data_IF_062057916460
#
_entry.id   IF_062057916460
#
_cell.length_a   1.000
_cell.length_b   1.000
_cell.length_c   1.000
_cell.angle_alpha   90.00
_cell.angle_beta   90.00
_cell.angle_gamma   90.00
#
_symmetry.space_group_name_H-M   'P 1'
#
loop_
_entity.id
_entity.type
_entity.pdbx_description
1 polymer ?
#
# COMPACT_ATOMS: atom_id res chain seq x y z
N UNK A 1 -10.10 26.24 9.72
CA UNK A 1 -10.50 25.71 10.43
C UNK A 1 -10.18 24.75 11.08
N UNK A 2 -10.83 24.52 12.74
CA UNK A 2 -10.12 23.66 13.95
C UNK A 2 -11.07 22.69 13.70
N UNK A 3 -9.91 21.76 13.73
CA UNK A 3 -9.76 20.33 13.82
C UNK A 3 -10.96 19.17 14.54
N UNK A 4 -11.54 20.09 15.92
CA UNK A 4 -12.43 19.62 16.83
C UNK A 4 -13.58 19.65 16.17
N UNK A 5 -14.09 21.30 14.83
CA UNK A 5 -15.29 20.65 14.22
C UNK A 5 -15.73 20.00 13.41
N UNK A 6 -14.40 19.67 12.49
CA UNK A 6 -14.33 18.51 11.80
C UNK A 6 -14.83 17.59 12.55
N UNK A 7 -14.06 16.77 13.22
CA UNK A 7 -14.64 15.45 13.98
C UNK A 7 -15.86 15.52 14.70
N UNK A 8 -16.42 16.28 14.92
CA UNK A 8 -17.94 16.53 14.93
C UNK A 8 -18.50 16.78 14.11
N UNK A 9 -18.15 17.44 12.98
CA UNK A 9 -19.20 17.17 11.83
C UNK A 9 -19.21 15.62 11.18
N UNK A 10 -17.66 15.06 10.98
CA UNK A 10 -18.20 13.66 11.07
C UNK A 10 -18.51 12.42 11.58
N UNK A 11 -18.59 13.05 13.22
CA UNK A 11 -19.62 11.75 14.42
C UNK A 11 -21.16 12.20 14.02
N UNK A 12 -21.35 13.38 13.96
CA UNK A 12 -23.11 13.88 13.49
C UNK A 12 -23.57 13.17 12.08
N UNK A 13 -22.59 13.61 11.00
CA UNK A 13 -22.74 12.89 9.35
C UNK A 13 -22.94 11.15 9.44
N UNK A 14 -21.12 10.66 9.67
CA UNK A 14 -20.95 9.32 9.19
C UNK A 14 -21.13 8.28 10.53
N UNK A 15 -21.35 8.89 11.58
CA UNK A 15 -20.81 8.44 12.93
C UNK A 15 -22.14 7.97 13.26
N UNK A 16 -23.24 8.53 13.37
CA UNK A 16 -24.90 8.08 14.22
C UNK A 16 -25.05 6.59 13.08
N UNK A 17 -26.27 6.21 14.00
CA UNK A 17 -26.70 4.86 14.39
C UNK A 17 -27.62 4.53 12.63
N UNK A 18 -28.34 5.72 12.46
CA UNK A 18 -28.68 5.09 11.24
C UNK A 18 -28.19 5.39 9.75
N UNK A 19 -27.27 6.41 9.63
CA UNK A 19 -25.44 6.86 8.44
C UNK A 19 -25.15 5.23 8.50
N UNK A 20 -24.17 4.79 10.08
CA UNK A 20 -23.68 3.19 10.34
C UNK A 20 -24.00 2.28 9.69
N UNK A 21 -25.34 1.89 10.39
CA UNK A 21 -26.64 0.99 9.65
C UNK A 21 -26.43 0.65 7.81
N UNK A 22 -26.47 1.72 7.64
CA UNK A 22 -26.70 2.08 5.57
C UNK A 22 -25.37 1.84 5.22
N UNK A 23 -24.31 2.01 5.51
CA UNK A 23 -22.53 1.50 5.60
C UNK A 23 -22.29 0.43 5.55
N UNK A 24 -22.86 0.13 6.65
CA UNK A 24 -22.61 -1.68 6.57
C UNK A 24 -23.44 -2.61 6.07
N UNK A 25 -24.88 -2.35 5.16
CA UNK A 25 -24.95 -2.37 3.66
C UNK A 25 -24.52 -2.72 2.70
N UNK A 26 -23.66 -1.30 2.45
CA UNK A 26 -23.08 -1.06 1.19
C UNK A 26 -21.80 -1.69 1.20
N UNK A 27 -20.91 -2.01 2.47
CA UNK A 27 -19.40 -1.95 2.40
C UNK A 27 -18.68 -3.33 1.84
N UNK A 28 -19.46 -4.07 1.73
CA UNK A 28 -19.55 -5.38 1.11
C UNK A 28 -19.47 -6.11 -0.63
N UNK A 29 -18.81 -6.47 -0.40
CA UNK A 29 -18.29 -7.22 -2.00
C UNK A 29 -19.60 -7.84 -3.03
N UNK A 30 -19.47 -7.19 -4.19
CA UNK A 30 -20.67 -7.25 -4.62
C UNK A 30 -20.11 -8.45 -5.72
N UNK A 31 -21.14 -9.58 -5.76
CA UNK A 31 -21.14 -10.53 -6.77
C UNK A 31 -20.91 -10.08 -8.20
N UNK A 32 -22.53 -9.64 -8.24
CA UNK A 32 -22.45 -9.31 -9.56
C UNK A 32 -21.52 -8.19 -10.30
N UNK A 33 -21.05 -7.05 -9.28
CA UNK A 33 -20.06 -6.93 -10.05
C UNK A 33 -18.46 -6.81 -9.66
N UNK A 34 -18.47 -7.85 -9.14
CA UNK A 34 -17.03 -8.74 -8.97
C UNK A 34 -16.14 -7.40 -7.97
N UNK A 35 -16.59 -6.57 -7.19
CA UNK A 35 -15.75 -5.41 -6.64
C UNK A 35 -16.43 -4.95 -5.80
N UNK A 36 -15.90 -4.75 -4.09
CA UNK A 36 -16.14 -3.62 -3.38
C UNK A 36 -17.47 -2.88 -3.63
N UNK A 37 -18.87 -2.84 -2.89
CA UNK A 37 -19.97 -1.94 -3.37
C UNK A 37 -19.43 -0.08 -3.15
N UNK A 38 -18.84 -0.20 -2.14
CA UNK A 38 -18.29 1.25 -2.05
C UNK A 38 -16.83 1.40 -3.06
N UNK A 39 -16.38 0.70 -3.27
CA UNK A 39 -16.01 1.14 -4.84
C UNK A 39 -16.12 1.21 -5.76
N UNK A 40 -17.50 0.36 -6.25
CA UNK A 40 -18.15 0.32 -7.76
C UNK A 40 -18.89 2.05 -7.44
N UNK A 41 -19.56 2.20 -6.17
CA UNK A 41 -20.49 3.26 -5.74
C UNK A 41 -19.08 4.84 -6.70
N UNK A 42 -17.47 4.53 -5.71
CA UNK A 42 -16.48 5.52 -6.29
C UNK A 42 -16.88 6.01 -7.58
N UNK A 43 -16.65 4.66 -8.54
CA UNK A 43 -16.36 4.18 -9.74
C UNK A 43 -17.69 5.19 -10.76
N UNK A 44 -18.90 4.85 -10.32
CA UNK A 44 -19.77 5.52 -10.61
C UNK A 44 -20.13 7.43 -10.25
N UNK A 45 -19.48 7.69 -9.58
CA UNK A 45 -19.53 8.99 -9.07
C UNK A 45 -18.58 9.67 -10.11
N UNK A 46 -17.87 9.64 -9.67
CA UNK A 46 -16.25 9.78 -10.86
C UNK A 46 -16.33 9.67 -12.71
N UNK A 47 -17.73 8.53 -12.97
CA UNK A 47 -18.04 8.08 -13.70
C UNK A 47 -16.98 7.33 -14.95
N UNK A 48 -16.27 6.93 -14.25
CA UNK A 48 -15.19 6.09 -14.98
C UNK A 48 -15.88 4.36 -15.06
N UNK A 49 -16.72 4.00 -14.34
CA UNK A 49 -17.99 3.09 -14.49
C UNK A 49 -19.27 3.70 -14.85
N UNK A 50 -19.58 3.09 -16.13
CA UNK A 50 -21.02 3.12 -16.49
C UNK A 50 -22.58 2.31 -15.99
N UNK A 51 -21.91 0.76 -15.98
CA UNK A 51 -22.65 -0.20 -15.26
C UNK A 51 -22.68 -0.83 -13.99
N UNK A 52 -23.75 -1.14 -13.36
CA UNK A 52 -23.53 -1.78 -12.14
C UNK A 52 -24.77 -2.24 -11.47
N UNK A 53 -24.98 -2.98 -11.05
CA UNK A 53 -25.87 -3.60 -10.10
C UNK A 53 -26.93 -2.58 -9.30
N UNK A 54 -28.40 -2.74 -9.43
CA UNK A 54 -29.64 -1.75 -8.43
C UNK A 54 -28.72 -1.25 -7.75
N UNK A 55 -28.57 -2.41 -6.61
CA UNK A 55 -27.97 -1.92 -5.52
C UNK A 55 -26.84 -0.94 -5.41
N UNK A 56 -25.45 -1.14 -6.28
CA UNK A 56 -24.38 -0.38 -6.11
C UNK A 56 -25.02 1.24 -6.90
N UNK A 57 -25.59 1.24 -8.02
CA UNK A 57 -26.44 2.36 -8.24
C UNK A 57 -26.66 3.38 -7.14
N UNK A 58 -28.01 2.49 -6.57
CA UNK A 58 -28.54 2.96 -5.24
C UNK A 58 -27.18 3.34 -4.07
N UNK A 59 -26.00 2.54 -4.11
CA UNK A 59 -25.15 3.12 -3.23
C UNK A 59 -24.21 4.68 -3.46
N UNK A 60 -24.13 4.75 -5.15
CA UNK A 60 -23.80 6.22 -5.11
C UNK A 60 -24.19 7.28 -5.00
N UNK A 61 -25.50 7.48 -5.01
CA UNK A 61 -26.34 8.48 -4.50
C UNK A 61 -25.71 9.17 -3.09
N UNK A 62 -26.04 7.91 -2.00
CA UNK A 62 -25.65 8.08 -0.58
C UNK A 62 -24.44 8.44 -0.27
N UNK A 63 -23.77 7.51 -1.17
CA UNK A 63 -22.01 7.73 -0.97
C UNK A 63 -21.59 9.17 -1.07
N UNK A 64 -22.17 9.73 -2.27
CA UNK A 64 -21.94 10.95 -2.93
C UNK A 64 -22.53 11.67 -1.78
N UNK A 65 -23.43 11.97 -1.22
CA UNK A 65 -24.04 12.96 -0.33
C UNK A 65 -23.00 12.88 1.22
N UNK A 66 -22.66 11.86 1.30
CA UNK A 66 -21.32 11.42 2.17
C UNK A 66 -19.99 12.53 2.23
N UNK A 67 -19.84 12.04 0.72
CA UNK A 67 -18.65 12.74 0.10
C UNK A 67 -18.54 14.43 0.13
N UNK A 68 -19.60 14.62 -0.69
CA UNK A 68 -19.48 15.74 -0.86
C UNK A 68 -19.76 16.81 0.61
N UNK A 69 -20.75 16.47 2.07
CA UNK A 69 -20.69 16.97 3.55
C UNK A 69 -19.04 16.87 4.06
N UNK A 70 -18.68 15.86 3.62
CA UNK A 70 -16.87 15.86 4.28
C UNK A 70 -16.09 16.42 3.30
N UNK A 71 -15.79 16.61 1.99
CA UNK A 71 -15.26 17.77 1.46
C UNK A 71 -15.19 19.19 1.68
N UNK A 72 -16.60 19.08 1.99
CA UNK A 72 -16.96 21.07 2.69
C UNK A 72 -16.14 21.29 3.98
N UNK A 73 -16.35 19.92 4.91
CA UNK A 73 -15.57 19.98 6.32
C UNK A 73 -14.23 20.10 6.12
N UNK A 74 -13.63 19.78 5.03
CA UNK A 74 -12.13 19.45 5.02
C UNK A 74 -11.72 20.48 4.46
N UNK A 75 -12.48 21.73 3.82
CA UNK A 75 -11.91 22.33 2.97
C UNK A 75 -12.22 22.12 1.33
N UNK A 76 -12.26 20.56 0.74
CA UNK A 76 -11.95 20.14 -0.24
C UNK A 76 -12.82 20.22 -1.27
N UNK A 77 -12.84 20.58 -2.41
CA UNK A 77 -13.58 20.75 -3.65
C UNK A 77 -14.56 19.28 -4.19
N UNK A 78 -15.28 19.16 -4.72
CA UNK A 78 -15.94 17.99 -5.27
C UNK A 78 -15.09 17.17 -6.67
N UNK A 79 -14.56 18.37 -7.14
CA UNK A 79 -13.51 18.43 -8.32
C UNK A 79 -12.17 17.40 -7.53
N UNK A 80 -12.33 18.02 -6.71
CA UNK A 80 -10.26 17.85 -6.00
C UNK A 80 -10.91 16.28 -5.66
N UNK A 81 -11.95 16.23 -4.74
CA UNK A 81 -12.10 14.62 -4.41
C UNK A 81 -12.13 13.73 -5.73
N UNK A 82 -13.04 13.88 -6.93
CA UNK A 82 -12.84 13.46 -7.99
C UNK A 82 -12.03 12.94 -8.73
N UNK A 83 -11.02 13.90 -8.68
CA UNK A 83 -9.20 13.45 -9.27
C UNK A 83 -8.60 12.67 -8.55
N UNK A 84 -8.92 12.62 -7.08
CA UNK A 84 -8.13 11.75 -6.25
C UNK A 84 -8.83 10.64 -5.76
N UNK A 85 -10.74 10.40 -6.21
CA UNK A 85 -10.57 9.03 -6.22
C UNK A 85 -10.62 8.60 -8.11
N UNK A 86 -9.75 9.50 -9.26
CA UNK A 86 -9.41 8.17 -10.47
C UNK A 86 -8.21 7.33 -9.70
N UNK A 87 -7.21 7.39 -8.53
CA UNK A 87 -6.57 6.81 -8.36
C UNK A 87 -7.61 5.48 -7.73
N UNK A 88 -7.40 4.02 -7.98
CA UNK A 88 -7.91 3.00 -7.30
C UNK A 88 -7.58 2.59 -6.21
N UNK A 89 -6.29 3.07 -5.61
CA UNK A 89 -5.95 2.62 -4.33
C UNK A 89 -6.15 4.10 -3.37
N UNK A 90 -6.78 4.82 -4.16
CA UNK A 90 -7.66 6.24 -2.67
C UNK A 90 -9.16 5.73 -2.36
N UNK A 91 -9.50 5.07 -3.91
CA UNK A 91 -11.12 4.42 -3.73
C UNK A 91 -11.06 3.09 -2.54
N UNK A 92 -9.99 2.42 -2.63
CA UNK A 92 -9.63 1.06 -1.54
C UNK A 92 -9.78 1.55 -0.05
N UNK A 93 -8.81 2.68 0.35
CA UNK A 93 -8.60 3.52 1.19
C UNK A 93 -9.62 4.11 1.94
N UNK A 94 -10.57 4.60 1.15
CA UNK A 94 -11.75 4.94 1.75
C UNK A 94 -12.82 4.44 1.98
N UNK A 95 -12.57 2.94 1.13
CA UNK A 95 -13.89 1.71 1.03
C UNK A 95 -13.93 1.14 2.56
N UNK A 96 -12.41 1.07 2.82
CA UNK A 96 -11.93 0.25 4.16
C UNK A 96 -11.80 1.41 5.61
N UNK A 97 -11.84 2.34 5.24
CA UNK A 97 -11.93 3.75 6.36
C UNK A 97 -13.94 3.71 6.73
N UNK A 98 -14.68 3.72 5.46
CA UNK A 98 -16.26 3.75 5.54
C UNK A 98 -16.46 2.37 6.35
N UNK A 99 -15.85 1.14 6.05
CA UNK A 99 -16.09 -0.20 6.66
C UNK A 99 -15.86 -0.08 8.09
N UNK A 100 -14.73 0.37 8.47
CA UNK A 100 -14.14 0.52 9.74
C UNK A 100 -15.18 1.14 10.62
N UNK A 101 -15.75 2.53 10.21
CA UNK A 101 -17.09 3.38 10.83
C UNK A 101 -17.95 2.70 10.63
N UNK A 102 -18.62 2.07 9.95
CA UNK A 102 -19.45 1.53 9.84
C UNK A 102 -19.43 0.05 10.87
N UNK A 103 -18.53 -0.56 11.21
CA UNK A 103 -18.32 -1.35 12.02
C UNK A 103 -18.33 -1.33 13.42
N UNK A 104 -17.50 -0.58 13.91
CA UNK A 104 -16.58 0.15 14.99
C UNK A 104 -17.28 1.92 15.73
N UNK A 105 -17.25 2.57 14.44
CA UNK A 105 -17.56 3.64 14.51
C UNK A 105 -16.20 4.68 14.53
N UNK A 106 -16.27 5.87 14.84
CA UNK A 106 -14.99 6.91 14.85
C UNK A 106 -14.68 6.84 16.32
N UNK A 107 -13.89 5.84 16.12
CA UNK A 107 -12.87 6.00 17.72
C UNK A 107 -11.30 6.26 17.62
N UNK A 108 -9.97 6.15 18.71
CA UNK A 108 -9.26 6.58 18.85
C UNK A 108 -8.61 5.73 19.81
N UNK A 109 -7.75 4.56 19.08
CA UNK A 109 -7.43 4.54 17.64
C UNK A 109 -8.23 4.07 16.90
N UNK A 110 -7.78 4.45 15.53
CA UNK A 110 -9.17 4.02 15.07
C UNK A 110 -9.29 2.95 14.14
N UNK A 111 -10.26 2.18 14.13
CA UNK A 111 -10.05 0.62 13.89
C UNK A 111 -10.53 0.45 12.21
N UNK A 112 -9.79 0.12 11.09
CA UNK A 112 -9.71 -0.24 9.83
C UNK A 112 -10.90 -1.21 9.53
N UNK A 113 -11.80 -1.16 8.52
CA UNK A 113 -12.08 -2.51 8.42
C UNK A 113 -11.78 -3.82 7.67
N UNK A 114 -10.73 -3.37 7.68
CA UNK A 114 -10.06 -4.78 7.29
C UNK A 114 -8.49 -4.31 7.39
N UNK A 115 -7.31 -5.33 7.52
CA UNK A 115 -5.94 -4.74 7.38
C UNK A 115 -5.46 -3.67 6.88
N UNK A 116 -5.34 -2.24 7.08
CA UNK A 116 -4.86 -1.28 5.73
C UNK A 116 -3.71 -1.03 5.36
N UNK A 117 -2.71 -2.25 6.09
CA UNK A 117 -1.42 -2.38 5.49
C UNK A 117 -1.28 -4.34 5.90
N UNK A 118 -0.59 -5.01 4.61
CA UNK A 118 -0.14 -6.38 4.79
C UNK A 118 1.31 -6.07 4.32
N UNK A 119 1.99 -6.69 5.31
CA UNK A 119 3.64 -6.53 4.88
C UNK A 119 3.58 -8.27 4.13
N UNK A 120 3.90 -9.23 3.64
CA UNK A 120 3.76 -10.41 3.11
C UNK A 120 5.30 -10.75 2.66
N UNK A 121 5.99 -11.32 3.30
CA UNK A 121 7.01 -11.86 3.06
C UNK A 121 6.66 -12.92 2.01
N UNK A 122 7.10 -12.76 0.67
CA UNK A 122 6.57 -13.45 -0.31
C UNK A 122 7.90 -14.21 -0.92
N UNK A 123 9.09 -14.40 -0.31
CA UNK A 123 10.02 -15.09 -0.66
C UNK A 123 10.88 -15.06 0.24
N UNK A 124 11.37 -16.31 0.89
CA UNK A 124 12.82 -16.70 1.80
C UNK A 124 13.83 -16.53 0.94
N UNK A 125 13.94 -16.64 -0.43
CA UNK A 125 15.00 -16.49 -0.79
C UNK A 125 15.61 -14.70 -0.78
N UNK A 126 17.28 -14.79 -0.81
CA UNK A 126 17.98 -13.36 -0.38
C UNK A 126 19.31 -13.72 -1.19
N UNK A 127 19.67 -12.51 -1.68
CA UNK A 127 20.95 -12.43 -2.71
C UNK A 127 22.14 -11.81 -1.69
N UNK A 128 21.73 -11.51 -0.42
CA UNK A 128 22.46 -10.94 0.55
C UNK A 128 22.93 -11.41 2.03
N UNK A 129 23.47 -11.48 2.62
CA UNK A 129 23.68 -12.16 3.69
C UNK A 129 23.90 -11.26 5.29
N UNK A 130 23.00 -10.65 5.49
CA UNK A 130 23.01 -9.16 6.61
C UNK A 130 23.24 -9.72 8.06
N UNK A 131 24.34 -9.11 8.98
CA UNK A 131 24.09 -9.51 10.19
C UNK A 131 23.06 -9.72 11.25
N UNK A 132 21.90 -8.77 10.48
CA UNK A 132 20.83 -8.38 11.32
C UNK A 132 19.73 -9.16 11.20
N UNK A 133 19.46 -10.13 9.85
CA UNK A 133 18.66 -10.88 9.17
C UNK A 133 17.93 -11.51 10.09
N UNK A 134 16.27 -11.15 10.58
CA UNK A 134 15.78 -11.87 11.52
C UNK A 134 15.28 -12.86 10.78
N UNK A 135 15.10 -13.01 9.54
CA UNK A 135 14.61 -14.09 8.68
C UNK A 135 15.28 -15.49 8.35
N UNK A 136 16.96 -15.24 8.43
CA UNK A 136 17.93 -15.77 8.17
C UNK A 136 17.88 -16.15 6.45
N UNK A 137 17.51 -15.22 5.70
CA UNK A 137 16.78 -15.54 4.26
C UNK A 137 18.15 -15.92 3.75
N UNK A 138 18.04 -16.83 2.77
CA UNK A 138 19.24 -17.50 2.20
C UNK A 138 18.53 -17.50 0.43
N UNK A 139 18.03 -19.68 0.95
CA UNK A 139 17.35 -20.10 -0.19
C UNK A 139 15.60 -20.12 -0.01
N UNK A 140 14.89 -20.06 -0.84
CA UNK A 140 13.56 -20.10 -1.17
C UNK A 140 12.84 -21.57 -0.45
N UNK A 141 12.16 -21.09 0.82
CA UNK A 141 11.27 -22.41 1.49
C UNK A 141 11.09 -23.40 0.07
N UNK A 142 10.68 -24.77 0.38
CA UNK A 142 9.94 -25.47 -0.01
C UNK A 142 8.69 -25.37 -0.34
N UNK A 143 8.21 -24.96 0.51
CA UNK A 143 6.45 -24.88 0.51
C UNK A 143 6.17 -22.78 0.36
N UNK A 144 7.52 -22.41 -0.17
CA UNK A 144 6.85 -21.31 -0.42
C UNK A 144 5.42 -20.92 -1.49
N UNK A 145 4.56 -20.06 -1.76
CA UNK A 145 3.44 -19.97 -2.32
C UNK A 145 4.11 -19.95 -3.85
N UNK A 146 3.27 -20.58 -4.56
CA UNK A 146 3.19 -20.49 -6.49
C UNK A 146 3.26 -19.21 -6.98
N UNK A 147 2.76 -18.99 -8.29
CA UNK A 147 2.62 -17.71 -8.39
C UNK A 147 0.87 -17.78 -8.44
N UNK A 148 -0.16 -18.82 -8.69
CA UNK A 148 -1.13 -19.33 -8.81
C UNK A 148 -1.67 -18.87 -7.42
N UNK A 149 -1.11 -19.56 -6.08
CA UNK A 149 -1.39 -19.62 -4.97
C UNK A 149 -1.43 -18.22 -4.53
N UNK A 150 -0.34 -17.14 -5.24
CA UNK A 150 -0.05 -15.88 -4.40
C UNK A 150 -0.96 -15.08 -5.03
N UNK A 151 -1.79 -15.15 -6.15
CA UNK A 151 -2.51 -14.81 -6.71
C UNK A 151 -4.17 -15.03 -6.07
N UNK A 152 -4.45 -16.25 -5.72
CA UNK A 152 -5.68 -16.04 -4.92
C UNK A 152 -5.39 -15.64 -3.67
N UNK A 153 -4.37 -15.57 -3.07
CA UNK A 153 -3.73 -15.03 -1.68
C UNK A 153 -4.28 -13.24 -1.87
N UNK A 154 -3.66 -12.42 -3.15
CA UNK A 154 -4.24 -11.39 -3.36
C UNK A 154 -5.52 -11.23 -3.88
N UNK A 155 -6.04 -11.85 -4.86
CA UNK A 155 -7.72 -12.08 -4.59
C UNK A 155 -8.29 -12.29 -3.19
N UNK A 156 -7.85 -12.93 -2.13
CA UNK A 156 -8.69 -13.18 -0.94
C UNK A 156 -8.33 -11.62 -0.06
N UNK A 157 -7.12 -11.09 -0.02
CA UNK A 157 -6.84 -9.79 0.17
C UNK A 157 -7.55 -8.82 -0.51
N UNK A 158 -8.04 -8.85 -1.53
CA UNK A 158 -8.58 -7.65 -2.36
C UNK A 158 -10.42 -8.05 -1.83
N UNK A 159 -10.82 -9.00 -1.75
CA UNK A 159 -11.93 -9.32 -1.20
C UNK A 159 -12.63 -8.69 0.62
N UNK A 160 -11.28 -9.27 1.13
CA UNK A 160 -11.46 -8.80 2.74
C UNK A 160 -11.43 -7.24 2.48
N UNK A 161 -10.95 -6.46 1.47
CA UNK A 161 -10.80 -5.00 1.14
C UNK A 161 -9.89 -4.54 1.73
N UNK A 162 -8.21 -5.33 1.72
CA UNK A 162 -7.28 -4.25 2.03
C UNK A 162 -6.60 -3.45 1.00
N UNK A 163 -6.24 -2.40 1.51
CA UNK A 163 -6.08 -1.35 0.41
C UNK A 163 -4.63 -1.29 0.06
N UNK A 164 -3.49 -2.28 1.01
CA UNK A 164 -2.57 -1.97 0.51
C UNK A 164 -1.39 -2.90 1.05
N UNK A 165 -0.60 -3.82 0.05
CA UNK A 165 0.19 -4.82 -0.08
C UNK A 165 1.76 -4.68 -0.08
N UNK A 166 2.58 -4.59 0.99
CA UNK A 166 4.02 -4.71 0.85
C UNK A 166 4.48 -6.11 0.80
N UNK A 167 5.31 -6.07 -0.22
CA UNK A 167 6.00 -7.15 -0.67
C UNK A 167 7.09 -7.12 -0.22
N UNK A 168 7.74 -8.12 0.98
CA UNK A 168 9.00 -8.25 1.55
C UNK A 168 9.28 -9.72 1.81
N UNK A 169 9.74 -9.90 2.88
CA UNK A 169 10.80 -10.95 2.91
C UNK A 169 11.90 -10.99 2.79
N UNK A 170 12.97 -12.24 2.15
CA UNK A 170 14.17 -12.36 2.03
C UNK A 170 14.43 -11.07 1.08
N UNK A 171 14.87 -11.16 -0.36
CA UNK A 171 14.33 -10.26 -1.42
C UNK A 171 13.52 -10.55 -2.17
N UNK A 172 12.34 -9.44 -1.93
CA UNK A 172 11.34 -9.83 -3.32
C UNK A 172 11.70 -10.04 -4.45
N UNK A 173 13.23 -8.87 -5.03
CA UNK A 173 13.00 -8.49 -6.63
C UNK A 173 14.05 -10.29 -7.01
N UNK A 174 14.30 -11.26 -5.93
CA UNK A 174 14.83 -12.33 -6.76
C UNK A 174 14.16 -13.27 -6.84
N UNK A 175 12.65 -13.07 -6.76
CA UNK A 175 11.46 -13.97 -7.03
C UNK A 175 11.08 -13.55 -8.69
N UNK A 176 11.31 -14.62 -9.65
CA UNK A 176 11.19 -14.45 -10.85
C UNK A 176 9.40 -13.85 -11.18
N UNK A 177 8.29 -14.42 -10.77
CA UNK A 177 6.83 -13.87 -10.95
C UNK A 177 6.72 -12.51 -10.22
N UNK A 178 7.56 -11.72 -9.19
CA UNK A 178 7.54 -10.83 -8.29
C UNK A 178 6.85 -9.65 -9.19
N UNK A 179 7.29 -8.94 -10.45
CA UNK A 179 6.45 -7.96 -11.15
C UNK A 179 4.79 -8.63 -11.55
N UNK A 180 4.78 -9.40 -11.88
CA UNK A 180 3.39 -10.05 -12.60
C UNK A 180 2.83 -10.37 -11.05
N UNK A 181 2.96 -10.49 -10.30
CA UNK A 181 2.37 -10.72 -8.68
C UNK A 181 1.93 -9.17 -8.32
N UNK A 182 3.24 -7.93 -8.41
CA UNK A 182 2.71 -6.76 -8.66
C UNK A 182 1.57 -6.25 -9.60
N UNK A 183 1.99 -6.31 -10.32
CA UNK A 183 0.49 -6.13 -11.58
C UNK A 183 -0.58 -6.59 -11.15
N UNK A 184 -0.46 -7.79 -10.87
CA UNK A 184 -1.70 -8.08 -10.45
C UNK A 184 -2.51 -7.59 -9.09
N UNK A 185 -1.90 -7.74 -8.28
CA UNK A 185 -2.05 -6.69 -7.29
C UNK A 185 -2.84 -5.04 -7.50
N UNK A 186 -2.09 -4.46 -8.27
CA UNK A 186 -2.19 -2.79 -8.97
C UNK A 186 -3.51 -3.14 -9.95
N UNK A 187 -3.59 -3.88 -10.50
CA UNK A 187 -5.22 -4.24 -11.69
C UNK A 187 -6.72 -3.99 -10.52
N UNK A 188 -6.13 -4.70 -9.65
CA UNK A 188 -7.21 -4.84 -8.78
C UNK A 188 -7.60 -3.29 -8.01
N UNK A 189 -6.48 -2.79 -7.77
CA UNK A 189 -6.59 -1.07 -7.47
C UNK A 189 -5.53 -1.18 -5.96
N UNK A 190 -4.94 -1.83 -5.56
CA UNK A 190 -4.61 -2.19 -4.78
C UNK A 190 -3.05 -1.70 -4.68
N UNK A 191 -2.51 -0.45 -3.37
CA UNK A 191 -1.23 0.28 -3.43
C UNK A 191 -0.23 -0.95 -3.42
N UNK A 192 1.07 -1.14 -4.04
CA UNK A 192 1.59 -1.76 -3.84
C UNK A 192 2.91 -1.50 -3.90
N UNK A 193 3.48 -1.77 -2.27
CA UNK A 193 4.61 -1.30 -2.01
C UNK A 193 5.45 -2.37 -1.71
N UNK A 194 7.00 -1.88 -1.58
CA UNK A 194 7.64 -3.15 -1.94
C UNK A 194 8.70 -2.78 -0.94
N UNK A 195 9.10 -3.86 0.68
CA UNK A 195 10.88 -3.61 0.72
C UNK A 195 11.85 -4.40 0.42
N UNK A 196 12.73 -3.56 0.49
CA UNK A 196 13.88 -4.45 -0.69
C UNK A 196 14.94 -3.99 0.08
N UNK A 197 16.48 -4.65 -0.45
CA UNK A 197 17.37 -4.25 -0.59
C UNK A 197 18.16 -3.23 -1.07
N UNK A 198 17.28 -2.98 -2.14
CA UNK A 198 17.71 -2.12 -3.76
C UNK A 198 18.98 -2.18 -4.63
N UNK A 199 19.84 -3.30 -4.41
CA UNK A 199 20.87 -4.26 -5.06
C UNK A 199 20.72 -4.75 -6.71
N UNK A 200 19.69 -4.62 -6.87
CA UNK A 200 19.05 -5.34 -7.88
C UNK A 200 18.32 -4.35 -8.65
N UNK A 201 17.74 -3.24 -8.39
CA UNK A 201 17.27 -2.03 -9.29
C UNK A 201 18.14 -1.58 -10.43
N UNK A 202 17.95 -1.82 -10.97
CA UNK A 202 18.85 -1.12 -12.68
C UNK A 202 18.03 -0.68 -13.33
N UNK A 203 18.33 0.62 -13.92
CA UNK A 203 17.46 1.03 -14.52
C UNK A 203 16.30 0.72 -15.44
N UNK A 204 16.38 -0.11 -15.70
CA UNK A 204 15.70 -0.72 -16.41
C UNK A 204 14.67 -1.70 -15.54
N UNK A 205 15.26 -2.46 -14.68
CA UNK A 205 14.37 -2.80 -13.15
C UNK A 205 13.63 -2.21 -13.00
N UNK A 206 13.82 -0.51 -12.59
CA UNK A 206 13.01 0.36 -12.28
C UNK A 206 11.69 0.79 -12.74
N UNK A 207 12.53 0.68 -14.01
CA UNK A 207 10.96 1.24 -15.32
C UNK A 207 10.26 -0.14 -15.35
N UNK A 208 10.69 -1.21 -15.00
CA UNK A 208 9.83 -2.45 -15.21
C UNK A 208 8.83 -2.32 -13.86
N UNK A 209 8.97 -2.13 -12.79
CA UNK A 209 9.07 -2.18 -11.53
C UNK A 209 7.61 -0.92 -11.56
N UNK A 210 8.20 0.32 -12.10
CA UNK A 210 6.95 1.51 -11.90
C UNK A 210 6.17 1.12 -13.13
N UNK A 211 6.29 0.53 -14.07
CA UNK A 211 5.16 -0.26 -15.22
C UNK A 211 4.29 -1.05 -14.49
N UNK A 212 5.10 -2.26 -13.50
CA UNK A 212 4.25 -3.10 -12.74
C UNK A 212 3.11 -2.09 -12.02
N UNK A 213 3.42 -1.31 -11.64
CA UNK A 213 2.52 -0.78 -10.82
C UNK A 213 3.08 -0.71 -9.43
N UNK A 214 4.33 -0.30 -8.87
CA UNK A 214 5.04 -0.01 -7.71
C UNK A 214 4.77 1.19 -7.28
N UNK A 215 4.40 1.60 -6.67
CA UNK A 215 4.44 3.19 -6.35
C UNK A 215 5.13 3.71 -5.04
N UNK A 216 5.75 2.79 -4.13
CA UNK A 216 6.68 2.80 -2.99
C UNK A 216 7.50 1.88 -2.59
N UNK A 217 8.94 2.42 -2.58
CA UNK A 217 10.15 1.43 -1.91
C UNK A 217 10.68 1.84 -0.65
N UNK A 218 10.41 0.82 0.17
CA UNK A 218 11.20 0.73 1.30
C UNK A 218 12.49 0.03 1.14
N UNK A 219 13.70 0.95 0.55
CA UNK A 219 15.47 0.40 0.61
C UNK A 219 15.84 0.19 2.10
N UNK A 220 16.97 -0.55 2.54
CA UNK A 220 17.59 -0.61 3.33
C UNK A 220 18.99 0.21 3.01
N UNK A 221 19.36 0.84 4.08
CA UNK A 221 20.58 1.82 3.88
C UNK A 221 20.88 1.85 5.33
N UNK A 222 21.99 0.99 5.84
CA UNK A 222 21.64 0.57 7.09
C UNK A 222 23.98 1.11 7.25
N UNK A 223 24.75 1.78 6.41
CA UNK A 223 25.92 2.19 6.38
C UNK A 223 26.10 3.47 5.76
N UNK A 224 27.03 4.57 6.28
CA UNK A 224 26.98 6.02 5.76
C UNK A 224 27.73 5.58 4.61
N UNK A 225 28.41 4.33 4.17
CA UNK A 225 29.56 4.47 3.21
C UNK A 225 29.62 2.55 2.63
N UNK A 226 30.40 2.07 1.99
CA UNK A 226 30.53 1.00 1.45
C UNK A 226 30.95 0.32 3.03
N UNK A 227 31.93 0.66 3.40
CA UNK A 227 32.59 0.09 4.50
C UNK A 227 31.57 -0.37 5.79
N UNK A 228 31.14 0.44 5.93
CA UNK A 228 30.01 0.36 7.43
C UNK A 228 28.88 -0.63 6.84
N UNK A 229 28.23 -0.17 5.30
CA UNK A 229 27.07 -1.29 5.02
C UNK A 229 27.29 -2.47 3.97
N UNK A 230 28.39 -2.73 3.81
CA UNK A 230 28.78 -4.24 3.06
C UNK A 230 29.36 -5.03 4.33
N UNK A 231 29.66 -4.39 5.39
CA UNK A 231 30.19 -5.07 6.05
C UNK A 231 28.69 -5.66 6.85
N UNK A 232 27.80 -5.17 7.03
CA UNK A 232 26.74 -4.73 7.71
C UNK A 232 25.32 -6.05 7.09
N UNK A 233 25.64 -5.87 5.80
CA UNK A 233 24.77 -5.99 4.76
C UNK A 233 26.03 -7.64 4.14
N UNK A 234 26.38 -7.77 4.08
CA UNK A 234 27.70 -9.29 4.19
C UNK A 234 27.85 -9.26 2.87
N UNK A 235 27.87 -8.27 1.81
CA UNK A 235 28.15 -8.71 0.36
C UNK A 235 28.86 -7.51 -0.16
N UNK A 236 30.32 -7.73 -0.51
CA UNK A 236 30.99 -6.35 -0.87
C UNK A 236 30.23 -5.57 -2.35
N UNK A 237 29.99 -4.58 -2.34
CA UNK A 237 29.72 -3.72 -3.82
C UNK A 237 28.20 -3.25 -3.09
N UNK A 238 27.25 -3.78 -1.92
CA UNK A 238 26.00 -3.86 -1.44
C UNK A 238 25.66 -1.69 -1.65
N UNK A 239 26.60 -1.05 -0.84
CA UNK A 239 26.21 0.03 -0.97
C UNK A 239 25.98 1.09 -2.11
N UNK A 240 27.18 0.68 -3.07
CA UNK A 240 26.74 1.18 -4.35
C UNK A 240 26.17 0.70 -4.94
N UNK A 241 25.74 -0.40 -5.15
CA UNK A 241 24.05 -0.74 -5.73
C UNK A 241 23.10 -0.19 -5.29
N UNK A 242 22.68 -0.31 -4.24
CA UNK A 242 21.59 -0.06 -3.20
C UNK A 242 21.24 1.63 -3.53
N UNK A 243 22.69 2.59 -3.24
CA UNK A 243 22.78 3.95 -3.78
C UNK A 243 22.27 4.52 -5.03
N UNK A 244 22.76 2.97 -6.40
CA UNK A 244 21.80 3.42 -7.97
C UNK A 244 21.15 2.98 -7.67
N UNK A 245 20.39 1.80 -6.63
CA UNK A 245 18.91 1.87 -7.02
C UNK A 245 17.97 2.99 -6.44
N UNK A 246 18.11 3.45 -5.59
CA UNK A 246 17.46 4.51 -5.08
C UNK A 246 17.75 5.54 -6.10
N UNK A 247 18.28 5.95 -6.68
CA UNK A 247 18.41 6.94 -8.21
C UNK A 247 17.57 6.80 -9.09
N UNK A 248 18.19 5.40 -8.94
CA UNK A 248 16.72 4.52 -10.49
C UNK A 248 15.30 4.80 -10.04
N UNK A 249 14.97 4.14 -9.02
CA UNK A 249 13.57 4.74 -8.37
C UNK A 249 13.08 5.86 -8.73
N UNK A 250 13.75 6.81 -7.88
CA UNK A 250 13.69 8.42 -8.07
C UNK A 250 13.61 8.70 -9.15
N UNK A 251 14.74 8.56 -10.42
CA UNK A 251 14.48 8.74 -11.99
C UNK A 251 12.79 8.40 -12.40
N UNK A 252 12.33 7.21 -11.61
CA UNK A 252 11.15 6.82 -12.45
C UNK A 252 9.87 7.34 -11.70
N UNK A 253 10.11 8.30 -10.71
CA UNK A 253 9.37 8.67 -9.28
C UNK A 253 8.34 7.66 -9.30
N UNK A 254 9.12 6.61 -8.43
CA UNK A 254 9.00 5.91 -7.41
C UNK A 254 8.74 6.40 -6.34
N UNK A 255 7.84 6.60 -5.39
CA UNK A 255 8.34 6.84 -3.75
C UNK A 255 9.32 6.22 -2.98
N UNK A 256 10.65 6.94 -2.81
CA UNK A 256 11.75 6.13 -2.07
C UNK A 256 11.36 6.53 -0.44
N UNK A 257 11.61 5.33 0.13
CA UNK A 257 11.72 5.76 1.85
C UNK A 257 13.08 4.73 2.05
N UNK A 258 13.66 5.44 3.03
CA UNK A 258 15.30 4.79 3.43
C UNK A 258 14.75 4.42 4.78
N UNK A 259 15.06 3.14 5.14
CA UNK A 259 15.07 2.31 6.10
C UNK A 259 16.67 2.04 7.02
N UNK A 260 16.71 2.37 8.20
CA UNK A 260 17.85 1.60 8.92
C UNK A 260 17.46 1.24 10.05
N UNK A 261 18.17 0.25 10.19
CA UNK A 261 18.06 -0.85 11.56
C UNK A 261 19.26 0.13 12.20
N UNK A 262 18.93 0.31 13.15
CA UNK A 262 19.55 1.02 14.14
C UNK A 262 20.12 -0.29 15.27
N UNK A 263 21.68 0.12 15.17
CA UNK A 263 22.66 -1.36 16.04
C UNK A 263 23.58 -0.98 16.41
N UNK A 264 24.53 -1.18 17.70
CA UNK A 264 25.72 -0.50 18.08
C UNK A 264 26.65 -0.21 17.18
N UNK A 265 26.06 -1.16 15.81
CA UNK A 265 27.70 -1.15 14.77
C UNK A 265 27.38 0.06 13.87
N UNK A 266 25.93 0.95 13.74
CA UNK A 266 26.09 1.93 13.16
C UNK A 266 25.15 3.25 13.30
N UNK A 267 24.27 3.29 14.35
CA UNK A 267 23.91 4.20 15.54
C UNK A 267 24.49 5.73 15.62
N UNK A 268 26.22 5.59 15.31
CA UNK A 268 26.95 6.62 15.05
C UNK A 268 26.67 7.46 13.86
N UNK A 269 26.48 6.50 12.88
CA UNK A 269 26.87 7.18 11.61
C UNK A 269 25.28 7.74 11.31
N UNK A 270 23.89 7.17 11.90
CA UNK A 270 22.51 7.54 11.72
C UNK A 270 22.43 9.49 11.14
N UNK A 271 22.79 9.94 12.05
CA UNK A 271 23.01 11.19 11.07
C UNK A 271 23.86 11.78 9.55
N UNK A 272 24.90 11.17 9.70
CA UNK A 272 25.37 11.15 8.22
C UNK A 272 24.71 10.12 7.35
N UNK A 273 24.18 9.10 7.86
CA UNK A 273 22.87 8.55 6.51
C UNK A 273 21.83 9.14 6.27
N UNK A 274 21.19 9.80 7.02
CA UNK A 274 20.10 11.24 6.73
C UNK A 274 20.90 12.59 6.41
N UNK A 275 21.63 12.60 6.18
CA UNK A 275 22.68 14.11 5.67
C UNK A 275 22.60 13.32 3.62
N UNK A 276 22.86 12.10 3.79
CA UNK A 276 22.75 11.32 2.23
C UNK A 276 21.55 11.47 1.34
N UNK A 277 20.41 11.62 2.12
CA UNK A 277 19.02 11.08 1.45
C UNK A 277 18.66 12.68 1.31
#
# INVERSE_FOLDING_TARGET
MNTVNTIQILKSTIGNPATRKLLKGISWYCEDCKKNRLEVALELWIDERKEACFKCKAAEKFLSGILKTGGKAFGISEEELKEKFSDPSWRKGLANVLRGIAKFGIEKPFVSGAPFLVVWDITYACNLKCKHCYATAGKPLPDELTTEESKETIDTLDKAGVPIIAFSGGEPLVRSDILELTRYAADKGIYVAMATNGTLITEEKAKEMKKAGIQFVQISLDGKDAETHDSFRGVPGAFEKTMEGIKNCLKEGIFVNIATTATHYNYEEIPEIIDLC
#
